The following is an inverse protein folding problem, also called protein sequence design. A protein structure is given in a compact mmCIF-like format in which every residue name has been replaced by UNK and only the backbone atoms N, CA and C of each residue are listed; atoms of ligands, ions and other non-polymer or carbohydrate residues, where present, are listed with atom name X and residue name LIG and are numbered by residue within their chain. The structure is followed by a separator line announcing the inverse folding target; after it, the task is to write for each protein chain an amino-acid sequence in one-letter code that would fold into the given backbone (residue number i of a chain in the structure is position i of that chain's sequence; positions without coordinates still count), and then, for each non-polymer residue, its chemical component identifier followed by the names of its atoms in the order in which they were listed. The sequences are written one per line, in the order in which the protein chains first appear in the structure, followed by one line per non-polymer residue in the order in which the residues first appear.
data_IF_255146948586
#
_entry.id   IF_255146948586
#
_cell.length_a   1.000
_cell.length_b   1.000
_cell.length_c   1.000
_cell.angle_alpha   90.00
_cell.angle_beta   90.00
_cell.angle_gamma   90.00
#
_symmetry.space_group_name_H-M   'P 1'
#
loop_
_entity.id
_entity.type
_entity.pdbx_description
1 polymer ?
#
# COMPACT_ATOMS: atom_id res chain seq x y z
N UNK A 1 40.87 -27.18 10.22
CA UNK A 1 39.65 -27.10 9.50
C UNK A 1 38.21 -26.43 9.74
N UNK A 2 37.71 -25.21 9.59
CA UNK A 2 36.81 -25.02 10.24
C UNK A 2 35.07 -25.62 9.84
N UNK A 3 34.02 -26.41 10.56
CA UNK A 3 33.44 -26.13 9.44
C UNK A 3 32.54 -25.60 9.66
N UNK A 4 31.98 -24.48 8.96
CA UNK A 4 30.77 -23.67 8.69
C UNK A 4 29.70 -24.21 8.52
N UNK A 5 29.34 -24.61 10.02
CA UNK A 5 27.88 -24.42 9.86
C UNK A 5 26.61 -23.71 9.41
N UNK A 6 26.02 -24.36 8.49
CA UNK A 6 24.50 -23.72 8.25
C UNK A 6 24.06 -23.13 8.76
N UNK A 7 23.64 -22.02 8.76
CA UNK A 7 22.94 -21.12 9.81
C UNK A 7 21.33 -22.24 10.30
N UNK A 8 20.54 -23.17 11.22
CA UNK A 8 19.66 -23.85 11.21
C UNK A 8 18.52 -22.82 10.82
N UNK A 9 17.59 -23.33 9.84
CA UNK A 9 16.28 -22.60 9.46
C UNK A 9 15.61 -22.76 10.78
N UNK A 10 15.37 -21.73 11.73
CA UNK A 10 14.07 -22.12 12.67
C UNK A 10 12.79 -22.25 11.99
N UNK A 11 11.82 -23.50 12.13
CA UNK A 11 10.78 -23.43 11.59
C UNK A 11 9.85 -22.45 12.48
N UNK A 12 8.95 -21.53 11.30
CA UNK A 12 7.96 -21.41 11.05
C UNK A 12 7.35 -20.78 12.58
N UNK A 13 6.65 -22.12 13.44
CA UNK A 13 6.20 -22.18 14.42
C UNK A 13 6.92 -21.77 15.83
N UNK A 14 8.45 -22.28 15.85
CA UNK A 14 8.91 -21.67 16.92
C UNK A 14 9.87 -20.40 17.13
N UNK A 15 9.70 -19.73 15.74
CA UNK A 15 9.95 -18.37 15.36
C UNK A 15 8.54 -17.45 15.87
N UNK A 16 7.11 -18.29 15.88
CA UNK A 16 6.17 -17.72 16.35
C UNK A 16 6.00 -17.79 17.78
N UNK A 17 6.27 -18.61 18.26
CA UNK A 17 6.72 -19.13 19.93
C UNK A 17 7.68 -18.27 20.61
N UNK A 18 8.80 -17.88 20.09
CA UNK A 18 9.59 -16.92 20.63
C UNK A 18 9.19 -15.35 20.63
N UNK A 19 8.02 -15.06 19.56
CA UNK A 19 7.56 -13.32 19.89
C UNK A 19 6.92 -13.28 21.32
N UNK A 20 7.51 -12.06 22.03
CA UNK A 20 6.93 -11.48 23.28
C UNK A 20 5.52 -11.05 23.11
N UNK A 21 5.10 -10.44 21.50
CA UNK A 21 3.88 -10.01 21.64
C UNK A 21 3.24 -11.06 20.22
N UNK A 22 1.67 -10.87 19.79
CA UNK A 22 1.02 -11.51 19.07
C UNK A 22 0.75 -10.79 17.56
N UNK A 23 1.89 -10.99 16.32
CA UNK A 23 2.45 -9.88 15.22
C UNK A 23 0.99 -10.14 14.91
N UNK A 24 -0.27 -10.76 14.76
CA UNK A 24 -1.37 -10.56 14.48
C UNK A 24 -2.59 -10.15 15.25
N UNK A 25 -1.97 -9.60 16.32
CA UNK A 25 -3.10 -8.46 16.88
C UNK A 25 -3.40 -7.67 16.22
N UNK A 26 -4.89 -7.94 15.88
CA UNK A 26 -5.67 -6.54 15.35
C UNK A 26 -6.10 -5.13 16.41
N UNK A 27 -5.53 -3.97 15.93
CA UNK A 27 -6.31 -3.19 16.59
C UNK A 27 -7.15 -2.17 16.02
N UNK A 28 -8.40 -2.88 15.95
CA UNK A 28 -9.50 -2.45 14.83
C UNK A 28 -9.69 -1.01 14.87
N UNK A 29 -9.80 -0.19 15.87
CA UNK A 29 -9.84 1.19 16.19
C UNK A 29 -8.92 2.19 15.25
N UNK A 30 -7.59 1.56 15.02
CA UNK A 30 -6.29 1.90 14.62
C UNK A 30 -5.97 1.47 12.95
N UNK A 31 -6.61 0.29 12.47
CA UNK A 31 -6.42 -0.48 11.67
C UNK A 31 -7.42 0.52 10.49
N UNK A 32 -6.65 1.15 9.19
CA UNK A 32 -7.37 1.41 8.36
C UNK A 32 -6.48 1.08 7.32
N UNK A 33 -7.62 0.51 6.22
CA UNK A 33 -6.78 -0.07 4.90
C UNK A 33 -6.72 1.59 4.40
N UNK A 34 -5.41 0.74 3.30
CA UNK A 34 -4.62 2.02 2.55
C UNK A 34 -4.34 1.69 1.19
N UNK A 35 -5.29 2.55 0.19
CA UNK A 35 -4.57 2.32 -1.32
C UNK A 35 -3.88 4.02 -1.72
N UNK A 36 -3.10 4.19 -2.58
CA UNK A 36 -2.36 5.15 -3.12
C UNK A 36 -2.43 4.69 -4.43
N UNK A 37 -3.09 5.54 -5.16
CA UNK A 37 -3.31 5.61 -6.41
C UNK A 37 -2.89 7.04 -6.75
N UNK A 38 -2.18 6.96 -8.29
CA UNK A 38 -2.13 7.75 -9.35
C UNK A 38 -3.13 8.33 -9.66
N UNK A 39 -3.73 9.94 -9.18
CA UNK A 39 -4.37 10.19 -10.32
C UNK A 39 -3.50 11.06 -11.23
N UNK A 40 -3.85 11.17 -12.70
CA UNK A 40 -2.92 11.77 -13.85
C UNK A 40 -3.89 11.81 -15.21
N UNK A 41 -4.25 13.50 -15.47
CA UNK A 41 -5.18 13.73 -16.25
C UNK A 41 -4.43 13.51 -17.98
N UNK A 42 -3.65 13.23 -18.31
CA UNK A 42 -2.75 12.92 -19.68
C UNK A 42 -2.90 11.14 -19.30
N UNK A 43 -3.55 10.33 -18.72
CA UNK A 43 -4.25 8.76 -18.78
C UNK A 43 -5.50 8.82 -19.89
N UNK A 44 -6.58 10.15 -19.97
CA UNK A 44 -7.28 9.88 -20.52
C UNK A 44 -7.01 11.06 -22.26
N UNK A 45 -7.63 10.64 -23.20
CA UNK A 45 -7.34 11.41 -24.32
C UNK A 45 -7.77 13.31 -24.50
N UNK A 46 -8.90 13.45 -23.18
CA UNK A 46 -9.14 15.11 -23.27
C UNK A 46 -8.78 14.93 -21.54
N UNK A 47 -8.05 16.31 -21.25
CA UNK A 47 -7.50 16.12 -20.16
C UNK A 47 -9.15 17.19 -18.98
N UNK A 48 -9.00 16.62 -18.13
CA UNK A 48 -9.73 16.99 -17.38
C UNK A 48 -10.10 18.59 -17.02
N UNK A 49 -10.97 19.33 -17.13
CA UNK A 49 -11.00 20.99 -17.26
C UNK A 49 -12.08 21.29 -15.68
N UNK A 50 -12.96 20.42 -15.49
CA UNK A 50 -13.49 21.17 -14.57
C UNK A 50 -13.50 19.12 -13.58
N UNK A 51 -14.57 18.94 -12.41
CA UNK A 51 -14.55 17.35 -11.78
C UNK A 51 -15.65 16.93 -12.47
N UNK A 52 -15.94 17.19 -13.04
CA UNK A 52 -17.29 16.52 -13.94
C UNK A 52 -16.67 16.22 -15.20
N UNK A 53 -15.68 16.10 -16.04
CA UNK A 53 -14.52 15.76 -16.60
C UNK A 53 -14.25 14.27 -16.62
N UNK A 54 -13.79 14.65 -15.17
CA UNK A 54 -12.96 13.43 -14.64
C UNK A 54 -13.61 12.16 -14.94
N UNK A 55 -13.06 11.28 -14.97
CA UNK A 55 -13.16 9.92 -15.31
C UNK A 55 -12.39 8.62 -14.51
N UNK A 56 -13.12 7.44 -14.34
CA UNK A 56 -12.42 6.50 -13.74
C UNK A 56 -10.87 6.13 -14.02
N UNK A 57 -10.46 6.13 -15.41
CA UNK A 57 -9.63 6.01 -16.57
C UNK A 57 -8.40 6.78 -15.97
N UNK A 58 -8.99 8.29 -15.08
CA UNK A 58 -7.70 9.13 -14.87
C UNK A 58 -7.00 8.81 -13.46
N UNK A 59 -7.08 7.57 -12.94
CA UNK A 59 -6.59 7.03 -11.97
C UNK A 59 -6.36 5.63 -12.06
N UNK A 60 -4.81 5.80 -12.35
CA UNK A 60 -3.96 4.45 -12.61
C UNK A 60 -4.44 3.09 -12.00
N UNK A 61 -4.62 2.23 -12.37
CA UNK A 61 -5.09 1.36 -11.80
C UNK A 61 -6.63 0.89 -11.36
N UNK A 62 -7.20 1.81 -11.36
CA UNK A 62 -8.42 2.50 -10.66
C UNK A 62 -8.92 1.11 -9.85
N UNK A 63 -9.60 -0.28 -10.90
CA UNK A 63 -10.37 -1.35 -10.79
C UNK A 63 -9.76 -2.35 -9.75
N UNK A 64 -8.24 -2.56 -10.12
CA UNK A 64 -6.79 -3.20 -9.02
C UNK A 64 -6.98 -2.68 -7.86
N UNK A 65 -7.03 -1.27 -7.71
CA UNK A 65 -6.82 -0.66 -6.54
C UNK A 65 -8.58 -1.16 -5.54
N UNK A 66 -9.71 -0.86 -6.19
CA UNK A 66 -10.69 -1.54 -5.72
C UNK A 66 -11.20 -2.89 -5.13
N UNK A 67 -10.70 -4.18 -6.37
CA UNK A 67 -10.62 -5.47 -6.29
C UNK A 67 -10.03 -5.16 -4.51
N UNK A 68 -8.35 -5.33 -4.96
CA UNK A 68 -7.62 -5.45 -3.78
C UNK A 68 -8.17 -4.95 -1.98
N UNK A 69 -8.82 -3.24 -2.28
CA UNK A 69 -9.56 -2.90 -1.38
C UNK A 69 -10.63 -3.74 -0.79
N UNK A 70 -11.49 -4.31 -1.35
CA UNK A 70 -12.71 -5.61 -1.25
C UNK A 70 -11.93 -6.90 -0.35
N UNK A 71 -10.86 -7.46 -1.36
CA UNK A 71 -10.31 -8.45 -0.93
C UNK A 71 -9.55 -8.69 0.75
N UNK A 72 -9.27 -7.13 0.39
CA UNK A 72 -8.38 -7.02 1.98
C UNK A 72 -9.49 -6.80 3.08
N UNK A 73 -10.44 -5.56 2.60
CA UNK A 73 -11.70 -5.78 3.46
C UNK A 73 -12.60 -7.13 4.21
N UNK A 74 -12.55 -8.29 3.18
CA UNK A 74 -12.98 -9.26 3.12
C UNK A 74 -12.32 -10.59 3.99
N UNK A 75 -10.92 -10.23 3.59
CA UNK A 75 -10.50 -10.88 4.61
C UNK A 75 -10.18 -10.37 6.43
N UNK A 76 -10.25 -9.23 6.53
CA UNK A 76 -10.12 -8.74 7.85
C UNK A 76 -11.87 -9.10 8.54
N UNK A 77 -12.33 -8.43 8.10
CA UNK A 77 -13.93 -9.08 8.28
C UNK A 77 -13.89 -10.31 8.86
N UNK A 78 -13.60 -11.35 7.90
CA UNK A 78 -13.77 -12.46 7.96
C UNK A 78 -13.23 -13.44 9.41
N UNK A 79 -11.91 -12.88 9.59
CA UNK A 79 -10.72 -13.19 11.04
C UNK A 79 -11.35 -12.74 11.95
N UNK A 80 -12.40 -11.51 12.13
CA UNK A 80 -12.67 -10.85 12.80
C UNK A 80 -14.01 -11.50 13.18
N UNK A 81 -15.06 -12.09 12.18
CA UNK A 81 -16.06 -13.31 12.58
C UNK A 81 -15.89 -14.40 13.74
N UNK A 82 -14.43 -14.80 13.36
CA UNK A 82 -14.04 -15.75 13.78
C UNK A 82 -13.85 -16.06 15.28
N UNK A 83 -13.38 -14.31 15.88
CA UNK A 83 -13.28 -14.40 17.22
C UNK A 83 -14.19 -13.97 18.09
N UNK A 84 -15.78 -14.18 17.24
CA UNK A 84 -16.85 -14.14 18.03
C UNK A 84 -17.35 -12.63 18.20
N UNK A 85 -16.24 -11.54 17.61
CA UNK A 85 -16.04 -9.78 18.09
C UNK A 85 -17.79 -9.13 17.51
N UNK A 86 -17.99 -9.46 16.58
CA UNK A 86 -19.19 -8.51 15.93
C UNK A 86 -20.11 -9.25 14.51
N UNK A 87 -21.49 -9.42 14.49
CA UNK A 87 -21.79 -9.59 13.54
C UNK A 87 -22.22 -8.80 12.23
N UNK A 88 -21.85 -7.67 12.74
CA UNK A 88 -22.44 -6.30 11.43
C UNK A 88 -21.32 -5.38 11.62
N UNK A 89 -19.64 -6.14 11.70
CA UNK A 89 -18.34 -5.18 11.22
C UNK A 89 -18.22 -4.78 9.45
N UNK A 90 -18.96 -5.04 8.81
CA UNK A 90 -18.95 -4.27 7.22
C UNK A 90 -20.36 -4.07 6.59
N UNK A 91 -20.89 -3.14 6.97
CA UNK A 91 -22.52 -2.84 7.20
C UNK A 91 -22.12 -2.04 5.53
N UNK A 92 -20.98 -2.33 4.80
CA UNK A 92 -20.97 -1.15 3.22
C UNK A 92 -20.86 -2.47 2.53
N UNK A 93 -21.11 -1.68 1.39
CA UNK A 93 -20.75 -2.48 0.09
C UNK A 93 -19.38 -1.53 -0.56
N UNK A 94 -18.24 -2.64 -0.83
CA UNK A 94 -17.01 -1.33 -1.86
C UNK A 94 -17.62 -1.42 -3.12
N UNK A 95 -17.64 -0.45 -3.91
CA UNK A 95 -18.62 -0.35 -5.01
C UNK A 95 -17.56 0.69 -5.56
N UNK A 96 -16.97 0.35 -7.10
CA UNK A 96 -16.28 1.33 -7.60
C UNK A 96 -16.59 3.25 -7.89
N UNK A 97 -18.40 2.76 -7.65
CA UNK A 97 -19.18 4.54 -7.78
C UNK A 97 -18.96 4.87 -6.50
N UNK A 98 -18.91 4.28 -5.58
CA UNK A 98 -18.88 5.20 -4.28
C UNK A 98 -17.44 5.25 -3.69
N UNK A 99 -16.60 5.20 -4.37
CA UNK A 99 -15.17 5.27 -4.38
C UNK A 99 -14.69 6.05 -5.32
N UNK A 100 -15.05 6.23 -6.34
CA UNK A 100 -14.92 7.02 -7.51
C UNK A 100 -15.66 8.39 -6.99
N UNK A 101 -17.25 8.51 -6.87
CA UNK A 101 -17.60 9.79 -5.80
C UNK A 101 -17.52 10.28 -4.91
N UNK A 102 -16.73 9.75 -3.95
CA UNK A 102 -15.60 10.44 -2.89
C UNK A 102 -14.34 10.95 -3.30
N UNK A 103 -13.21 10.35 -4.38
CA UNK A 103 -13.09 11.02 -5.30
C UNK A 103 -13.05 11.99 -5.70
N UNK A 104 -14.05 12.21 -6.32
CA UNK A 104 -14.69 13.45 -7.59
C UNK A 104 -14.90 14.55 -6.24
N UNK A 105 -15.59 14.37 -4.77
CA UNK A 105 -16.18 15.24 -3.91
C UNK A 105 -14.81 15.71 -3.63
N UNK A 106 -13.69 15.24 -3.20
CA UNK A 106 -12.42 15.44 -2.73
C UNK A 106 -11.85 16.01 -3.88
N UNK A 107 -11.54 16.02 -4.80
CA UNK A 107 -10.83 16.95 -5.86
C UNK A 107 -11.65 18.44 -5.67
N UNK A 108 -13.16 18.38 -5.44
CA UNK A 108 -14.05 19.48 -5.84
C UNK A 108 -13.90 20.13 -4.69
N UNK A 109 -13.89 19.65 -3.70
CA UNK A 109 -13.52 20.38 -2.11
C UNK A 109 -12.06 20.66 -1.88
N UNK A 110 -10.93 20.16 -2.25
CA UNK A 110 -9.81 20.78 -2.34
C UNK A 110 -9.50 21.57 -3.35
N UNK A 111 -9.74 21.63 -4.13
CA UNK A 111 -9.85 22.78 -5.36
C UNK A 111 -8.30 22.81 -5.72
N UNK A 112 -7.81 21.57 -5.59
CA UNK A 112 -6.70 20.87 -6.68
C UNK A 112 -6.75 21.32 -7.74
N UNK A 113 -5.58 21.51 -8.95
CA UNK A 113 -5.52 21.53 -10.22
C UNK A 113 -5.63 20.84 -10.75
N UNK A 114 -6.08 20.27 -11.29
CA UNK A 114 -6.85 18.94 -11.83
C UNK A 114 -5.79 19.21 -13.38
N UNK A 115 -5.14 19.51 -14.27
CA UNK A 115 -4.35 19.37 -14.94
C UNK A 115 -2.90 19.36 -14.62
N UNK A 116 -2.41 18.85 -13.29
CA UNK A 116 -1.53 18.33 -12.87
C UNK A 116 -1.91 16.64 -11.99
N UNK A 117 -0.55 16.09 -12.43
CA UNK A 117 -0.80 14.96 -10.87
C UNK A 117 -0.90 14.44 -9.83
N UNK A 118 -1.68 13.78 -9.60
CA UNK A 118 -1.61 13.94 -7.70
C UNK A 118 -1.32 12.32 -7.36
N UNK A 119 -0.46 12.00 -6.36
CA UNK A 119 -0.65 10.76 -5.16
C UNK A 119 -1.68 10.90 -4.54
N UNK A 120 -2.43 10.06 -4.76
CA UNK A 120 -4.26 9.64 -3.67
C UNK A 120 -4.09 9.15 -3.06
N UNK A 121 -3.90 9.34 -1.81
CA UNK A 121 -3.78 8.25 -0.26
C UNK A 121 -5.31 8.31 -0.02
N UNK A 122 -5.59 7.00 -0.17
CA UNK A 122 -6.96 6.64 0.20
C UNK A 122 -7.15 5.95 1.60
N UNK A 123 -7.56 6.60 2.44
CA UNK A 123 -7.66 5.46 3.84
C UNK A 123 -8.91 4.87 4.00
N UNK A 124 -9.43 3.83 4.58
CA UNK A 124 -11.22 3.43 4.74
C UNK A 124 -11.21 3.10 6.19
N UNK A 125 -11.53 3.19 7.10
CA UNK A 125 -11.47 2.70 8.28
C UNK A 125 -12.94 1.63 8.07
N UNK A 126 -12.38 0.18 9.59
CA UNK A 126 -13.08 -0.92 8.99
C UNK A 126 -14.88 -0.66 9.04
N UNK A 127 -15.01 0.46 10.01
CA UNK A 127 -16.49 1.03 9.38
C UNK A 127 -17.22 1.61 8.27
N UNK A 128 -16.11 1.53 7.46
CA UNK A 128 -16.72 1.97 5.88
C UNK A 128 -16.22 3.37 5.74
N UNK A 129 -16.08 4.28 6.63
CA UNK A 129 -15.56 5.61 6.84
C UNK A 129 -14.32 5.85 5.80
N UNK A 130 -14.74 6.40 4.94
CA UNK A 130 -13.44 6.50 3.71
C UNK A 130 -12.57 7.89 3.99
N UNK A 131 -11.53 8.39 3.83
CA UNK A 131 -10.74 9.36 4.08
C UNK A 131 -9.73 9.68 2.91
N UNK A 132 -9.83 10.75 2.10
CA UNK A 132 -9.10 10.56 0.66
C UNK A 132 -8.04 11.64 1.04
N UNK A 133 -6.83 11.91 0.99
CA UNK A 133 -5.35 12.79 1.15
C UNK A 133 -4.84 13.34 -0.33
N UNK A 134 -4.68 14.26 -0.85
CA UNK A 134 -4.25 14.61 -2.41
C UNK A 134 -3.01 15.12 -2.21
N UNK A 135 -1.75 14.87 -2.52
CA UNK A 135 -0.60 15.51 -2.63
C UNK A 135 -0.03 15.45 -4.21
N UNK A 136 0.68 16.66 -5.07
CA UNK A 136 1.40 16.70 -5.97
C UNK A 136 2.54 15.89 -6.07
N UNK A 137 2.35 15.23 -7.45
CA UNK A 137 3.30 14.27 -7.16
C UNK A 137 4.09 15.02 -8.96
N UNK A 138 5.55 14.21 -9.35
CA UNK A 138 5.80 15.10 -10.80
C UNK A 138 5.29 14.16 -11.84
N UNK A 139 4.89 14.98 -12.59
CA UNK A 139 4.70 14.64 -14.44
C UNK A 139 5.62 13.98 -14.90
N UNK A 140 4.54 12.53 -15.17
CA UNK A 140 5.47 10.90 -15.99
C UNK A 140 5.16 11.12 -17.35
N UNK A 141 6.14 11.26 -18.32
CA UNK A 141 5.72 10.76 -19.54
C UNK A 141 5.63 9.50 -19.75
N UNK A 142 5.83 8.56 -19.37
CA UNK A 142 5.31 7.05 -19.36
C UNK A 142 4.98 6.16 -17.84
N UNK A 143 3.98 5.62 -17.72
CA UNK A 143 4.24 5.51 -16.33
C UNK A 143 4.68 3.90 -15.98
N UNK A 144 4.57 3.31 -16.99
CA UNK A 144 5.16 2.07 -17.35
C UNK A 144 7.02 1.95 -17.29
N UNK A 145 7.44 3.39 -17.39
CA UNK A 145 9.14 3.20 -17.65
C UNK A 145 9.73 1.84 -16.87
N UNK A 146 10.72 1.37 -17.44
CA UNK A 146 11.16 -0.12 -16.59
C UNK A 146 10.45 -1.11 -16.76
N UNK A 147 9.92 -1.06 -17.33
CA UNK A 147 9.03 -2.67 -17.64
C UNK A 147 9.34 -3.15 -19.22
N UNK A 148 9.95 -2.32 -19.65
CA UNK A 148 10.46 -2.68 -21.17
C UNK A 148 11.66 -2.80 -20.76
N UNK A 149 12.62 -4.00 -21.82
CA UNK A 149 13.95 -3.83 -21.33
C UNK A 149 14.86 -3.22 -22.32
N UNK A 150 14.84 -2.60 -22.71
CA UNK A 150 15.06 -1.50 -23.67
C UNK A 150 15.20 -0.16 -22.83
N UNK A 151 14.75 -0.06 -22.32
CA UNK A 151 14.06 1.14 -21.45
C UNK A 151 15.53 2.09 -20.91
N UNK A 152 16.07 3.63 -21.44
CA UNK A 152 16.95 4.41 -20.43
C UNK A 152 16.45 4.58 -19.07
N UNK A 153 16.99 3.78 -18.42
CA UNK A 153 16.46 4.27 -17.26
C UNK A 153 17.15 6.19 -16.31
N UNK A 154 16.23 7.05 -16.94
CA UNK A 154 17.14 8.37 -16.28
C UNK A 154 16.86 8.46 -15.01
N UNK A 155 16.22 7.29 -14.43
CA UNK A 155 16.12 7.26 -12.56
C UNK A 155 16.85 6.21 -12.08
N UNK A 156 17.95 6.28 -11.14
CA UNK A 156 18.19 5.04 -10.70
C UNK A 156 18.01 5.29 -9.10
N UNK A 157 17.90 3.89 -8.75
CA UNK A 157 17.38 3.90 -7.15
C UNK A 157 18.76 2.89 -6.47
N UNK A 158 18.82 3.48 -5.10
CA UNK A 158 20.27 2.69 -4.84
C UNK A 158 19.10 1.85 -3.39
N UNK A 159 19.35 0.54 -3.48
CA UNK A 159 18.84 -0.75 -2.75
C UNK A 159 19.69 -1.01 -1.78
N UNK A 160 19.38 -1.23 -0.21
CA UNK A 160 19.48 -1.88 0.61
C UNK A 160 19.03 -2.70 1.47
N UNK A 161 19.71 -4.14 1.69
CA UNK A 161 19.06 -5.12 2.11
C UNK A 161 18.74 -4.89 3.89
N UNK A 162 17.71 -5.21 4.15
CA UNK A 162 17.73 -5.58 5.40
C UNK A 162 17.88 -6.99 5.89
N UNK A 163 18.97 -7.17 6.32
CA UNK A 163 19.57 -8.56 6.89
C UNK A 163 18.77 -9.28 8.43
N UNK A 164 17.73 -8.66 9.18
CA UNK A 164 16.66 -9.12 10.14
C UNK A 164 15.54 -9.52 9.24
N UNK A 165 15.18 -11.21 9.37
CA UNK A 165 14.11 -11.58 8.59
C UNK A 165 13.00 -10.48 9.24
N UNK A 166 12.08 -10.67 7.97
CA UNK A 166 10.45 -10.23 8.40
C UNK A 166 9.57 -11.39 8.25
N UNK A 167 8.57 -11.68 9.97
CA UNK A 167 7.74 -13.20 9.51
C UNK A 167 6.65 -12.43 8.69
N UNK A 168 6.37 -13.02 7.53
CA UNK A 168 5.24 -12.88 6.89
C UNK A 168 3.93 -12.94 7.45
N UNK A 169 2.90 -12.03 7.53
CA UNK A 169 1.49 -11.71 7.85
C UNK A 169 0.91 -11.16 7.41
N UNK A 170 -0.54 -10.66 7.71
CA UNK A 170 -1.55 -9.93 6.76
C UNK A 170 -0.98 -8.76 7.12
N UNK A 171 0.05 -7.69 7.69
CA UNK A 171 0.10 -6.97 7.59
C UNK A 171 1.58 -6.54 6.58
N UNK A 172 1.87 -7.96 5.78
CA UNK A 172 2.93 -7.74 4.92
C UNK A 172 2.06 -8.04 3.85
N UNK A 173 0.86 -9.09 3.77
CA UNK A 173 0.22 -9.29 2.52
C UNK A 173 -0.44 -7.85 1.95
N UNK A 174 -1.34 -7.91 3.28
CA UNK A 174 -2.43 -6.35 2.56
C UNK A 174 -1.83 -5.01 3.18
N UNK A 175 -2.28 -3.82 2.46
CA UNK A 175 -1.83 -2.78 2.70
C UNK A 175 -2.77 -1.85 3.42
N UNK A 176 -2.07 -1.32 4.58
CA UNK A 176 -2.93 -0.75 6.15
C UNK A 176 -1.72 -0.08 5.78
N UNK A 177 -2.23 0.60 7.34
CA UNK A 177 -1.54 1.47 7.98
C UNK A 177 -0.46 1.06 9.10
N UNK A 178 -0.94 -0.10 9.44
CA UNK A 178 0.03 -0.89 10.67
C UNK A 178 1.16 -1.60 9.67
N UNK A 179 1.95 -0.33 10.05
CA UNK A 179 3.63 -0.25 9.19
C UNK A 179 4.71 -0.01 9.55
N UNK A 180 4.67 -0.83 11.05
CA UNK A 180 5.48 -0.86 11.86
C UNK A 180 6.99 -1.29 11.55
N UNK A 181 6.82 -2.51 10.96
CA UNK A 181 8.17 -3.39 10.27
C UNK A 181 8.68 -2.78 8.94
N UNK A 182 7.67 -2.10 8.45
CA UNK A 182 8.35 -1.23 7.17
C UNK A 182 9.32 0.00 7.43
N UNK A 183 8.51 0.84 8.51
CA UNK A 183 8.80 1.88 9.04
C UNK A 183 10.51 1.65 9.95
N UNK A 184 10.83 0.06 10.55
CA UNK A 184 11.80 0.04 11.33
C UNK A 184 12.52 -0.36 10.73
N UNK A 185 12.50 -0.86 9.65
CA UNK A 185 13.41 -1.69 8.30
C UNK A 185 14.37 -0.44 7.51
N UNK A 186 13.18 0.77 7.16
CA UNK A 186 14.05 1.55 6.08
C UNK A 186 14.58 2.39 7.41
N UNK A 187 14.02 2.57 8.91
CA UNK A 187 15.03 3.65 9.98
C UNK A 187 16.24 2.69 9.88
N UNK A 188 16.42 1.69 10.13
CA UNK A 188 17.65 0.90 10.26
C UNK A 188 18.50 0.48 8.81
N UNK A 189 17.82 0.93 7.81
CA UNK A 189 18.54 0.10 6.68
C UNK A 189 19.33 1.37 5.67
N UNK A 190 18.34 2.28 5.77
CA UNK A 190 18.43 3.17 4.79
C UNK A 190 19.79 4.81 5.39
N UNK A 191 20.68 5.12 4.45
CA UNK A 191 21.41 5.77 5.09
C UNK A 191 20.96 7.04 4.84
N UNK A 192 20.57 7.50 3.75
CA UNK A 192 19.66 8.75 3.98
C UNK A 192 20.67 9.90 3.00
N UNK A 193 21.13 8.65 2.23
CA UNK A 193 22.47 9.25 1.05
C UNK A 193 21.72 10.21 0.38
N UNK A 194 20.19 9.90 -0.52
CA UNK A 194 19.73 10.69 -1.48
C UNK A 194 18.43 10.43 -1.69
N UNK A 195 18.05 10.68 -0.39
CA UNK A 195 16.20 11.09 -0.06
C UNK A 195 15.18 10.66 -1.00
N UNK A 196 14.16 10.00 -1.18
CA UNK A 196 13.75 9.78 -2.39
C UNK A 196 14.26 8.94 -3.55
N UNK A 197 15.30 8.58 -3.81
CA UNK A 197 16.31 7.63 -4.34
C UNK A 197 16.86 6.05 -3.62
N UNK A 198 16.14 5.96 -2.60
CA UNK A 198 16.66 5.21 -1.65
C UNK A 198 15.54 4.30 -1.35
N UNK A 199 15.77 3.02 -1.59
CA UNK A 199 14.56 1.98 -0.95
C UNK A 199 15.34 0.08 -0.05
N UNK A 200 14.72 0.28 0.31
CA UNK A 200 14.34 -1.37 1.38
C UNK A 200 13.97 -2.35 0.99
N UNK A 201 15.05 -3.55 0.91
CA UNK A 201 14.46 -4.52 0.14
C UNK A 201 14.61 -6.01 1.88
N UNK A 202 13.48 -6.11 1.79
CA UNK A 202 13.18 -7.04 3.02
C UNK A 202 13.32 -8.76 2.81
N UNK A 203 13.59 -9.17 3.45
CA UNK A 203 13.99 -11.12 3.29
C UNK A 203 12.75 -11.47 4.48
N UNK A 204 12.33 -12.55 3.87
CA UNK A 204 11.58 -13.25 4.60
C UNK A 204 11.86 -14.18 5.83
N UNK A 205 11.24 -15.20 6.88
CA UNK A 205 12.00 -16.09 7.45
C UNK A 205 12.79 -17.04 7.15
N UNK A 206 12.29 -17.63 5.76
CA UNK A 206 12.91 -18.18 4.74
C UNK A 206 14.27 -17.85 3.67
N UNK A 207 14.30 -16.67 4.54
CA UNK A 207 15.70 -16.22 3.38
C UNK A 207 14.88 -15.91 2.01
N UNK A 208 14.50 -15.59 1.49
CA UNK A 208 13.58 -15.63 0.42
C UNK A 208 13.28 -13.41 0.46
#
# INVERSE_FOLDING_TARGET
MSETGEPETIAYETFIDLLQFDPYKLDIDKLQLLSTIRYDPGLTSNQPTTVADVKKANFFCFSDHIDRLRFTADFFTSSLKNEKLVEDLFPYEITEKYIFDQLRNTLFESQVRLDLPMKVRLLMNMNGEVTIELHETPVRENLLDGLDEGSLFTEKFDLYVQNEPVLPSPFTSFKTTHRTVYTNARNKALPGQRPGKEEVVLVNTSNQ
#
